data_IF_453793801040
#
_entry.id   IF_453793801040
#
_cell.length_a   1.000
_cell.length_b   1.000
_cell.length_c   1.000
_cell.angle_alpha   90.00
_cell.angle_beta   90.00
_cell.angle_gamma   90.00
#
_symmetry.space_group_name_H-M   'P 1'
#
loop_
_entity.id
_entity.type
_entity.pdbx_description
1 polymer ?
#
# COMPACT_ATOMS: atom_id res chain seq x y z
N UNK A 1 5.10 5.27 14.35
CA UNK A 1 4.66 4.21 13.12
C UNK A 1 3.49 5.34 12.32
N UNK A 2 3.50 4.91 11.44
CA UNK A 2 2.74 5.87 10.36
C UNK A 2 1.87 4.50 9.14
N UNK A 3 0.78 4.76 9.33
CA UNK A 3 0.06 3.13 8.33
C UNK A 3 -0.02 4.09 6.92
N UNK A 4 0.23 3.83 6.16
CA UNK A 4 0.35 4.53 4.59
C UNK A 4 -0.91 3.96 4.15
N UNK A 5 -2.04 3.72 3.32
CA UNK A 5 -3.45 2.50 2.93
C UNK A 5 -3.45 3.55 1.50
N UNK A 6 -3.39 1.92 0.85
CA UNK A 6 -3.96 2.76 -0.45
C UNK A 6 -4.94 1.65 -0.63
N UNK A 7 -6.31 2.35 -1.72
CA UNK A 7 -7.54 1.73 -1.92
C UNK A 7 -6.99 1.57 -3.61
N UNK A 8 -7.09 0.60 -4.30
CA UNK A 8 -6.44 0.72 -6.07
C UNK A 8 -7.71 0.19 -6.70
N UNK A 9 -8.13 0.89 -7.82
CA UNK A 9 -8.91 0.49 -9.26
C UNK A 9 -7.86 0.49 -10.24
N UNK A 10 -7.31 -0.79 -10.96
CA UNK A 10 -6.88 -0.49 -12.23
C UNK A 10 -7.91 -0.21 -13.44
N UNK A 11 -7.30 0.32 -14.53
CA UNK A 11 -8.30 0.45 -15.84
C UNK A 11 -8.37 -0.97 -16.04
N UNK A 12 -9.98 -1.09 -16.62
CA UNK A 12 -10.57 -1.96 -17.26
C UNK A 12 -9.48 -2.71 -18.22
N UNK A 13 -9.33 -4.45 -18.41
CA UNK A 13 -8.62 -4.96 -19.44
C UNK A 13 -7.12 -4.87 -18.47
N UNK A 14 -6.72 -4.16 -17.87
CA UNK A 14 -5.53 -4.52 -17.44
C UNK A 14 -4.98 -5.79 -17.42
N UNK A 15 -3.75 -6.35 -17.77
CA UNK A 15 -2.92 -7.72 -17.79
C UNK A 15 -2.30 -8.20 -16.56
N UNK A 16 -3.00 -9.28 -16.35
CA UNK A 16 -2.56 -9.81 -15.28
C UNK A 16 -1.29 -9.61 -14.58
N UNK A 17 -0.56 -9.71 -15.61
CA UNK A 17 1.16 -9.30 -15.41
C UNK A 17 1.64 -7.76 -15.17
N UNK A 18 0.77 -6.92 -15.46
CA UNK A 18 1.05 -5.74 -15.40
C UNK A 18 0.99 -5.37 -14.08
N UNK A 19 -0.43 -5.98 -13.25
CA UNK A 19 -0.71 -6.07 -12.03
C UNK A 19 0.09 -6.87 -11.27
N UNK A 20 0.49 -8.01 -11.55
CA UNK A 20 2.03 -8.38 -10.98
C UNK A 20 2.91 -7.56 -10.60
N UNK A 21 3.46 -7.04 -11.88
CA UNK A 21 4.22 -5.72 -12.05
C UNK A 21 4.71 -4.88 -10.84
N UNK A 22 3.13 -4.21 -10.47
CA UNK A 22 3.19 -3.12 -9.19
C UNK A 22 2.76 -4.23 -8.28
N UNK A 23 2.55 -4.85 -8.34
CA UNK A 23 2.76 -5.80 -6.66
C UNK A 23 4.04 -6.14 -6.07
N UNK A 24 4.72 -6.55 -7.27
CA UNK A 24 6.29 -6.75 -6.65
C UNK A 24 6.52 -5.65 -6.71
N UNK A 25 6.94 -4.34 -7.50
CA UNK A 25 7.33 -2.93 -6.95
C UNK A 25 7.10 -2.48 -5.71
N UNK A 26 5.93 -2.89 -5.25
CA UNK A 26 5.35 -2.21 -4.02
C UNK A 26 5.82 -2.94 -2.60
N UNK A 27 6.25 -4.35 -3.17
CA UNK A 27 6.59 -5.52 -2.05
C UNK A 27 8.12 -5.29 -2.25
N UNK A 28 8.86 -4.64 -3.17
CA UNK A 28 10.15 -4.60 -2.81
C UNK A 28 10.76 -2.98 -2.01
N UNK A 29 9.73 -2.32 -1.70
CA UNK A 29 9.66 -1.27 -0.93
C UNK A 29 10.49 -1.17 0.36
N UNK A 30 10.20 -1.98 1.27
CA UNK A 30 11.12 -2.13 2.15
C UNK A 30 12.77 -1.94 2.44
N UNK A 31 12.75 -2.91 1.49
CA UNK A 31 14.32 -3.16 1.17
C UNK A 31 15.17 -1.96 0.33
N UNK A 32 14.53 -1.32 -0.58
CA UNK A 32 14.90 -0.01 -0.78
C UNK A 32 15.20 1.01 -0.29
N UNK A 33 13.79 1.69 0.63
CA UNK A 33 13.51 2.90 1.40
C UNK A 33 13.97 1.99 3.10
N UNK A 34 15.11 3.12 3.51
CA UNK A 34 14.91 3.10 4.65
C UNK A 34 13.80 3.88 5.79
N UNK A 35 13.31 2.89 6.33
CA UNK A 35 12.00 3.17 7.59
C UNK A 35 11.06 3.25 6.69
N UNK A 36 10.99 2.11 5.18
CA UNK A 36 10.07 1.59 5.24
C UNK A 36 9.82 -0.06 5.88
N UNK A 37 9.13 -0.22 6.99
CA UNK A 37 9.54 -1.24 7.76
C UNK A 37 8.65 -1.72 7.42
N UNK A 38 7.36 -2.47 6.67
CA UNK A 38 6.48 -2.90 5.82
C UNK A 38 5.51 -2.91 5.11
N UNK A 39 5.56 -4.14 4.01
CA UNK A 39 4.36 -3.61 3.39
C UNK A 39 3.98 -4.79 2.36
N UNK A 40 2.46 -4.81 2.66
CA UNK A 40 0.98 -5.86 2.51
C UNK A 40 0.52 -5.29 1.20
N UNK A 41 0.29 -6.31 0.23
CA UNK A 41 -0.79 -6.23 -0.85
C UNK A 41 -1.50 -7.56 -0.49
N UNK A 42 -2.85 -6.61 -0.66
CA UNK A 42 -4.56 -7.41 -0.48
C UNK A 42 -5.04 -7.70 -2.19
N UNK A 43 -6.18 -8.59 -2.01
CA UNK A 43 -7.16 -8.51 -3.33
C UNK A 43 -8.45 -8.38 -2.29
N UNK A 44 -9.31 -7.73 -2.81
CA UNK A 44 -10.60 -7.09 -2.20
C UNK A 44 -11.16 -8.62 -2.52
N UNK A 45 -11.60 -9.57 -0.95
CA UNK A 45 -12.22 -10.56 -0.53
C UNK A 45 -13.51 -10.47 -0.04
N UNK A 46 -13.84 -9.11 0.37
CA UNK A 46 -14.59 -9.03 1.29
C UNK A 46 -16.48 -9.40 0.60
N UNK A 47 -16.99 -10.17 1.37
CA UNK A 47 -18.38 -10.42 0.75
C UNK A 47 -19.61 -9.41 1.02
N UNK A 48 -19.47 -8.57 1.41
CA UNK A 48 -20.13 -7.62 1.53
C UNK A 48 -20.87 -6.40 0.72
N UNK A 49 -20.22 -6.36 -0.61
CA UNK A 49 -19.61 -5.32 -1.63
C UNK A 49 -19.77 -4.15 -1.63
N UNK A 50 -19.19 -3.94 -0.72
CA UNK A 50 -19.17 -2.32 -0.24
C UNK A 50 -17.86 -1.46 -0.61
N UNK A 51 -17.09 -2.08 -1.68
CA UNK A 51 -15.56 -1.55 -1.78
C UNK A 51 -15.75 -0.63 -2.69
N UNK A 52 -16.75 0.09 -3.06
CA UNK A 52 -16.90 1.53 -3.91
C UNK A 52 -15.86 1.18 -5.45
N UNK A 53 -15.72 -0.38 -5.77
CA UNK A 53 -14.81 -0.40 -7.48
C UNK A 53 -13.86 -0.64 -6.96
N UNK A 54 -13.15 -0.45 -5.09
CA UNK A 54 -11.41 -0.89 -5.43
C UNK A 54 -11.64 -2.51 -5.62
N UNK A 55 -10.31 -2.63 -5.75
CA UNK A 55 -10.01 -4.39 -6.13
C UNK A 55 -9.14 -4.92 -5.23
N UNK A 56 -7.95 -3.80 -5.39
CA UNK A 56 -6.84 -4.07 -4.18
C UNK A 56 -6.50 -2.98 -3.39
N UNK A 57 -5.34 -3.23 -2.55
CA UNK A 57 -4.72 -2.59 -1.39
C UNK A 57 -3.66 -2.66 -1.33
N UNK A 58 -2.95 -1.76 -0.65
CA UNK A 58 -1.62 -1.88 -0.22
C UNK A 58 -1.75 -1.00 1.11
N UNK A 59 -0.77 -2.13 2.32
CA UNK A 59 -1.00 -1.27 3.77
C UNK A 59 0.75 -1.05 3.62
N UNK A 60 1.16 -0.11 3.97
CA UNK A 60 2.60 0.52 4.22
C UNK A 60 2.80 0.74 5.32
N UNK A 61 3.72 0.45 5.98
CA UNK A 61 4.39 1.14 6.81
C UNK A 61 5.43 1.58 7.12
N UNK A 62 5.32 3.32 7.76
CA UNK A 62 6.66 3.89 8.00
C UNK A 62 7.20 4.10 9.19
N UNK A 63 8.00 3.72 9.68
CA UNK A 63 8.66 3.92 11.04
C UNK A 63 8.53 5.28 11.75
N UNK A 64 8.65 5.88 11.43
CA UNK A 64 8.42 7.71 11.51
C UNK A 64 7.92 8.54 10.68
N UNK A 65 8.09 10.23 10.85
CA UNK A 65 7.41 11.02 9.83
C UNK A 65 8.47 11.37 8.78
N UNK A 66 10.09 10.86 9.13
CA UNK A 66 11.37 11.13 8.36
C UNK A 66 11.22 10.16 7.18
N UNK A 67 10.80 9.03 7.68
CA UNK A 67 10.89 7.58 6.67
C UNK A 67 9.56 7.92 5.80
N UNK A 68 9.02 8.61 5.95
CA UNK A 68 7.82 8.96 5.15
C UNK A 68 8.16 9.92 4.04
N UNK A 69 9.18 11.01 4.83
CA UNK A 69 9.31 11.78 3.90
C UNK A 69 10.39 11.38 3.15
N UNK A 70 11.14 10.78 3.26
CA UNK A 70 11.91 9.71 2.39
C UNK A 70 11.72 9.57 1.24
N UNK A 71 10.66 8.30 1.92
CA UNK A 71 9.93 7.87 0.31
C UNK A 71 9.41 8.53 -0.28
N UNK A 72 8.56 9.80 -0.07
CA UNK A 72 8.00 10.47 -1.21
C UNK A 72 8.65 10.83 -2.26
N UNK A 73 10.21 11.34 -2.43
CA UNK A 73 11.00 11.80 -3.30
C UNK A 73 11.66 10.76 -4.14
N UNK A 74 11.37 10.06 -3.19
CA UNK A 74 12.73 8.50 -3.34
C UNK A 74 12.90 8.46 -4.79
N UNK A 75 13.55 7.82 -5.77
CA UNK A 75 13.93 7.62 -6.87
C UNK A 75 13.60 6.20 -6.95
N UNK A 76 12.88 5.23 -6.17
CA UNK A 76 12.69 3.83 -6.23
C UNK A 76 11.24 3.91 -6.19
N UNK A 77 10.46 5.14 -5.13
CA UNK A 77 9.29 5.68 -5.69
C UNK A 77 8.60 6.20 -6.47
N UNK A 78 9.75 7.07 -7.21
CA UNK A 78 9.52 7.19 -8.73
C UNK A 78 9.45 6.01 -9.84
N UNK A 79 9.93 5.22 -9.77
CA UNK A 79 10.12 3.77 -10.60
C UNK A 79 8.84 3.45 -10.48
N UNK A 80 8.45 3.18 -9.33
CA UNK A 80 7.18 2.27 -8.51
C UNK A 80 5.97 3.14 -9.43
N UNK A 81 6.28 4.54 -9.38
CA UNK A 81 5.21 5.29 -10.39
C UNK A 81 5.11 5.00 -11.81
N UNK A 82 5.71 4.84 -12.15
CA UNK A 82 6.69 4.43 -13.35
C UNK A 82 5.46 3.25 -14.11
N UNK A 83 5.65 2.36 -12.73
CA UNK A 83 4.71 1.39 -13.58
C UNK A 83 3.63 1.13 -13.07
N UNK A 84 3.04 1.96 -11.98
CA UNK A 84 1.70 1.93 -11.08
C UNK A 84 0.66 2.23 -12.17
N UNK A 85 1.18 4.06 -12.30
CA UNK A 85 0.38 4.81 -12.86
C UNK A 85 -0.01 5.09 -14.27
N UNK A 86 0.56 4.02 -15.65
CA UNK A 86 0.23 3.87 -16.94
C UNK A 86 -1.32 2.82 -16.49
N UNK A 87 -1.25 1.81 -15.25
CA UNK A 87 -2.69 1.10 -15.76
C UNK A 87 -3.42 1.69 -14.46
N UNK A 88 -3.36 2.35 -13.65
CA UNK A 88 -4.05 2.74 -12.24
C UNK A 88 -5.70 3.91 -12.97
N UNK A 89 -6.74 3.65 -12.52
CA UNK A 89 -7.72 4.31 -12.98
C UNK A 89 -8.16 4.82 -11.54
N UNK A 90 -8.22 4.63 -10.22
CA UNK A 90 -8.88 5.26 -9.25
C UNK A 90 -7.68 4.55 -8.03
N UNK A 91 -7.42 6.00 -7.19
CA UNK A 91 -6.99 5.26 -5.85
C UNK A 91 -7.20 6.75 -4.60
N UNK A 92 -6.97 5.70 -3.51
CA UNK A 92 -7.25 6.62 -2.43
C UNK A 92 -6.27 6.48 -1.27
N UNK A 93 -5.67 7.30 -0.96
CA UNK A 93 -4.65 7.36 0.22
C UNK A 93 -4.93 7.95 1.45
N UNK A 94 -5.12 7.00 2.13
CA UNK A 94 -5.31 7.34 3.62
C UNK A 94 -3.87 7.25 4.58
N UNK A 95 -3.45 8.36 5.17
CA UNK A 95 -2.49 8.64 6.01
C UNK A 95 -2.83 8.39 7.48
N UNK A 96 -2.78 7.78 8.71
CA UNK A 96 -2.78 7.42 9.44
C UNK A 96 -1.32 7.40 10.95
N UNK A 97 -1.12 8.58 11.24
CA UNK A 97 -0.04 7.91 12.88
C UNK A 97 -0.87 7.29 13.75
N UNK A 98 -0.05 5.87 13.97
CA UNK A 98 -0.73 5.14 15.25
C UNK A 98 -0.39 5.73 16.38
N UNK A 99 -1.32 6.07 17.21
CA UNK A 99 -1.64 6.45 18.64
C UNK A 99 -1.41 5.92 19.72
N UNK A 100 -0.82 6.05 20.94
CA UNK A 100 -0.88 5.06 21.92
C UNK A 100 -2.34 5.11 22.57
N UNK A 101 -2.79 3.66 22.65
CA UNK A 101 -4.12 2.92 23.20
C UNK A 101 -5.34 3.21 21.81
N UNK A 102 -4.75 3.12 20.54
CA UNK A 102 -5.46 2.95 19.41
C UNK A 102 -5.31 1.30 18.67
N UNK A 103 -4.63 0.85 19.24
CA UNK A 103 -4.22 -0.47 18.88
C UNK A 103 -4.25 -1.37 20.11
N UNK A 104 -5.00 -2.18 19.42
CA UNK A 104 -5.26 -3.65 20.67
C UNK A 104 -5.02 -4.95 19.62
N UNK A 105 -4.33 -5.75 20.76
CA UNK A 105 -3.83 -6.96 20.26
C UNK A 105 -4.63 -7.59 21.21
N UNK A 106 -5.09 -8.83 20.86
CA UNK A 106 -5.69 -9.69 21.39
C UNK A 106 -4.53 -10.62 22.17
N UNK A 107 -4.68 -11.01 23.65
CA UNK A 107 -3.93 -12.34 24.15
C UNK A 107 -4.59 -13.34 23.78
N UNK A 108 -5.78 -13.77 23.18
CA UNK A 108 -6.35 -14.87 22.85
C UNK A 108 -5.62 -16.36 22.83
N UNK A 109 -6.08 -17.44 22.79
CA UNK A 109 -5.63 -18.76 22.88
C UNK A 109 -4.66 -19.05 21.43
N UNK A 110 -3.66 -19.21 21.69
CA UNK A 110 -2.94 -20.00 20.41
C UNK A 110 -2.95 -21.08 19.46
#
# INVERSE_FOLDING_TARGET
MIRHILLIAFKPDTQPARIDAVRTAFLAIPHQVSGVTAVEWGENDSPEGRDGGFTHSVLMTFADEAARQRYLPHPDHDALKAIFRPVLERIIVLDYTLQVGDRVVSEGPL
#
